data_IF_880915283291
#
_entry.id   IF_880915283291
#
_cell.length_a   1.000
_cell.length_b   1.000
_cell.length_c   1.000
_cell.angle_alpha   90.00
_cell.angle_beta   90.00
_cell.angle_gamma   90.00
#
_symmetry.space_group_name_H-M   'P 1'
#
loop_
_entity.id
_entity.type
_entity.pdbx_description
1 polymer ?
#
# COMPACT_ATOMS: atom_id res chain seq x y z
N UNK A 1 4.91 -7.91 -34.45
CA UNK A 1 5.17 -7.87 -33.41
C UNK A 1 3.94 -8.32 -32.63
N UNK A 2 2.39 -7.67 -33.10
CA UNK A 2 1.23 -7.65 -32.58
C UNK A 2 0.87 -9.01 -31.95
N UNK A 3 1.24 -10.54 -32.88
CA UNK A 3 1.04 -11.50 -31.96
C UNK A 3 1.66 -11.80 -30.81
N UNK A 4 3.08 -11.30 -30.80
CA UNK A 4 3.91 -11.71 -29.38
C UNK A 4 3.44 -10.97 -28.17
N UNK A 5 3.44 -9.54 -28.35
CA UNK A 5 2.36 -8.88 -27.43
C UNK A 5 1.31 -9.60 -26.92
N UNK A 6 0.09 -10.40 -27.72
CA UNK A 6 -0.51 -10.41 -27.47
C UNK A 6 -0.81 -12.10 -26.81
N UNK A 7 -0.01 -12.73 -27.18
CA UNK A 7 0.51 -13.80 -26.41
C UNK A 7 1.28 -13.39 -24.88
N UNK A 8 2.11 -12.95 -25.04
CA UNK A 8 2.54 -12.33 -23.60
C UNK A 8 1.52 -11.50 -22.80
N UNK A 9 0.61 -10.95 -23.08
CA UNK A 9 -0.46 -10.52 -22.11
C UNK A 9 -1.30 -11.39 -21.66
N UNK A 10 -1.77 -12.86 -22.81
CA UNK A 10 -2.56 -13.75 -22.30
C UNK A 10 -1.41 -14.55 -21.20
N UNK A 11 -0.28 -14.80 -21.48
CA UNK A 11 0.55 -15.50 -19.90
C UNK A 11 0.33 -14.85 -18.73
N UNK A 12 0.85 -13.40 -18.90
CA UNK A 12 1.27 -12.08 -17.87
C UNK A 12 -0.55 -11.45 -17.87
N UNK A 13 -1.52 -11.82 -17.60
CA UNK A 13 -2.90 -10.71 -17.21
C UNK A 13 -2.54 -9.60 -16.22
N UNK A 14 -1.70 -9.51 -15.14
CA UNK A 14 -1.18 -8.78 -14.79
C UNK A 14 -0.41 -7.86 -15.59
N UNK A 15 0.45 -8.10 -16.25
CA UNK A 15 0.97 -7.33 -16.98
C UNK A 15 0.54 -6.26 -17.88
N UNK A 16 -0.45 -7.27 -18.57
CA UNK A 16 -1.79 -6.30 -19.83
C UNK A 16 -2.78 -5.18 -18.44
N UNK A 17 -2.89 -5.52 -17.68
CA UNK A 17 -3.66 -4.71 -16.52
C UNK A 17 -2.79 -3.18 -16.22
N UNK A 18 -1.65 -3.08 -15.99
CA UNK A 18 -0.64 -2.72 -16.12
C UNK A 18 -0.78 -1.82 -17.44
N UNK A 19 -0.11 -2.11 -18.28
CA UNK A 19 -0.21 -1.28 -19.33
C UNK A 19 -1.61 -0.87 -20.08
N UNK A 20 -2.18 -1.45 -19.80
CA UNK A 20 -3.68 -0.70 -20.13
C UNK A 20 -4.04 0.21 -19.78
N UNK A 21 -3.76 0.38 -17.77
CA UNK A 21 -3.96 1.93 -17.18
C UNK A 21 -3.85 2.82 -17.62
N UNK A 22 -4.99 4.16 -18.05
CA UNK A 22 -4.52 5.19 -18.32
C UNK A 22 -5.29 6.49 -17.35
N UNK A 23 -5.52 5.89 -16.53
CA UNK A 23 -5.90 6.57 -15.59
C UNK A 23 -5.29 6.27 -14.18
N UNK A 24 -5.74 7.38 -13.24
CA UNK A 24 -5.27 7.25 -11.59
C UNK A 24 -6.10 5.72 -10.98
N UNK A 25 -7.16 6.00 -11.32
CA UNK A 25 -8.30 4.85 -10.64
C UNK A 25 -7.68 3.69 -11.47
N UNK A 26 -7.79 2.88 -12.79
CA UNK A 26 -7.20 2.13 -13.22
C UNK A 26 -6.04 1.57 -12.56
N UNK A 27 -5.23 2.62 -12.00
CA UNK A 27 -3.84 1.99 -12.03
C UNK A 27 -4.13 1.76 -10.51
N UNK A 28 -4.36 2.67 -9.62
CA UNK A 28 -5.03 2.28 -8.54
C UNK A 28 -5.69 0.49 -8.39
N UNK A 29 -6.87 0.54 -8.83
CA UNK A 29 -7.50 -0.86 -9.13
C UNK A 29 -6.48 -2.18 -9.63
N UNK A 30 -5.31 -1.69 -10.27
CA UNK A 30 -4.19 -2.78 -10.52
C UNK A 30 -3.33 -2.70 -9.22
N UNK A 31 -2.83 -2.02 -8.40
CA UNK A 31 -2.09 -1.93 -7.45
C UNK A 31 -2.64 -2.54 -6.23
N UNK A 32 -3.98 -2.44 -6.24
CA UNK A 32 -4.81 -3.20 -4.68
C UNK A 32 -4.68 -4.64 -5.13
N UNK A 33 -5.00 -4.97 -6.01
CA UNK A 33 -5.28 -6.20 -6.75
C UNK A 33 -3.32 -7.05 -6.47
N UNK A 34 -2.66 -6.58 -7.20
CA UNK A 34 -1.10 -6.46 -6.96
C UNK A 34 -0.62 -6.68 -5.61
N UNK A 35 -1.33 -5.70 -4.73
CA UNK A 35 -0.86 -5.97 -3.16
C UNK A 35 -1.52 -7.33 -2.35
N UNK A 36 -2.31 -7.11 -3.00
CA UNK A 36 -3.54 -8.24 -2.10
C UNK A 36 -2.72 -9.76 -2.77
N UNK A 37 -2.22 -10.14 -4.03
CA UNK A 37 -1.65 -11.33 -4.02
C UNK A 37 0.44 -11.17 -3.81
N UNK A 38 0.79 -10.56 -3.70
CA UNK A 38 1.52 -9.92 -2.68
C UNK A 38 1.78 -10.10 -1.60
N UNK A 39 0.88 -9.91 -0.59
CA UNK A 39 0.62 -9.53 0.70
C UNK A 39 0.33 -11.74 0.81
N UNK A 40 0.03 -12.45 0.15
CA UNK A 40 -0.96 -13.86 0.52
C UNK A 40 0.70 -14.42 0.21
N UNK A 41 1.38 -14.15 -0.56
CA UNK A 41 2.05 -15.02 -0.77
C UNK A 41 3.21 -14.29 0.53
N UNK A 42 3.52 -13.03 1.36
CA UNK A 42 4.31 -12.77 2.21
C UNK A 42 3.69 -13.72 3.64
N UNK A 43 2.07 -13.84 3.35
CA UNK A 43 1.34 -14.33 4.57
C UNK A 43 1.69 -15.90 4.49
N UNK A 44 2.10 -16.58 3.18
CA UNK A 44 2.50 -17.75 3.06
C UNK A 44 3.72 -18.59 3.61
N UNK A 45 4.60 -17.08 3.24
CA UNK A 45 6.56 -17.12 4.26
C UNK A 45 6.33 -16.62 5.22
N UNK A 46 5.16 -16.81 5.98
CA UNK A 46 5.21 -15.97 7.28
C UNK A 46 6.39 -16.50 8.46
N UNK A 47 6.19 -17.94 8.20
CA UNK A 47 7.24 -18.95 9.17
C UNK A 47 8.65 -18.26 8.95
N UNK A 48 8.88 -17.79 7.93
CA UNK A 48 10.48 -17.36 7.74
C UNK A 48 10.67 -15.40 7.82
N UNK A 49 9.70 -15.12 8.35
CA UNK A 49 9.41 -13.86 8.47
C UNK A 49 8.84 -12.82 9.69
N UNK A 50 8.63 -13.84 10.63
CA UNK A 50 8.02 -13.40 11.77
C UNK A 50 8.87 -12.97 12.55
N UNK A 51 10.24 -13.08 12.03
CA UNK A 51 11.60 -12.68 13.01
C UNK A 51 12.54 -11.41 12.17
N UNK A 52 11.54 -11.26 10.94
CA UNK A 52 12.56 -9.93 10.45
C UNK A 52 11.90 -8.52 10.83
N UNK A 53 12.72 -7.47 10.95
CA UNK A 53 12.65 -6.42 11.01
C UNK A 53 12.02 -5.68 9.80
N UNK A 54 11.42 -4.47 10.16
CA UNK A 54 10.61 -3.97 8.93
C UNK A 54 11.34 -3.54 7.73
N UNK A 55 12.60 -3.24 8.27
CA UNK A 55 13.54 -3.21 6.94
C UNK A 55 13.69 -3.96 5.55
N UNK A 56 13.83 -5.40 6.46
CA UNK A 56 13.46 -6.66 5.57
C UNK A 56 12.20 -7.00 5.11
N UNK A 57 11.30 -6.99 5.83
CA UNK A 57 9.78 -7.06 5.35
C UNK A 57 9.62 -5.84 4.22
N UNK A 58 9.53 -4.54 4.55
CA UNK A 58 9.53 -3.97 2.96
C UNK A 58 10.37 -3.99 2.06
N UNK A 59 11.80 -4.21 1.99
CA UNK A 59 12.53 -5.39 1.14
C UNK A 59 11.75 -6.59 0.37
N UNK A 60 11.11 -7.01 1.19
CA UNK A 60 10.41 -8.59 0.27
C UNK A 60 9.33 -7.64 -0.16
N UNK A 61 8.70 -7.16 0.46
CA UNK A 61 6.97 -6.55 -0.47
C UNK A 61 7.86 -5.59 -1.69
N UNK A 62 8.96 -4.62 -1.46
CA UNK A 62 9.43 -4.20 -2.76
C UNK A 62 9.66 -5.39 -3.52
N UNK A 63 10.22 -6.15 -3.66
CA UNK A 63 10.84 -7.00 -4.59
C UNK A 63 9.74 -7.98 -5.15
N UNK A 64 8.49 -8.19 -4.27
CA UNK A 64 7.68 -8.95 -4.34
C UNK A 64 6.33 -7.94 -5.40
N UNK A 65 6.50 -6.88 -5.33
CA UNK A 65 5.72 -5.85 -6.10
C UNK A 65 6.24 -5.50 -7.25
N UNK A 66 7.31 -5.44 -7.74
CA UNK A 66 8.22 -5.33 -8.89
C UNK A 66 7.68 -6.01 -9.85
N UNK A 67 7.37 -5.41 -10.68
CA UNK A 67 7.52 -6.41 -11.96
C UNK A 67 7.49 -5.48 -13.24
N UNK A 68 8.07 -5.77 -14.67
CA UNK A 68 8.15 -5.26 -15.93
C UNK A 68 6.81 -4.21 -15.91
N UNK A 69 7.83 -2.74 -15.92
CA UNK A 69 6.47 -1.96 -15.99
C UNK A 69 5.84 -1.30 -14.96
N UNK A 70 6.53 -1.59 -13.53
CA UNK A 70 6.38 -1.23 -12.33
C UNK A 70 7.29 -1.06 -11.52
N UNK A 71 8.47 -0.22 -11.13
CA UNK A 71 9.57 0.29 -9.86
C UNK A 71 9.02 0.26 -8.98
N UNK A 72 9.57 -0.23 -7.72
CA UNK A 72 9.01 0.04 -6.43
C UNK A 72 11.04 0.10 -5.91
N UNK A 73 11.07 1.35 -5.51
CA UNK A 73 11.95 2.00 -4.75
C UNK A 73 11.52 2.09 -3.41
N UNK A 74 12.87 1.13 -2.66
CA UNK A 74 12.54 1.71 -1.00
C UNK A 74 13.37 2.97 -0.85
N UNK A 75 12.83 3.77 0.13
CA UNK A 75 13.97 4.33 0.58
C UNK A 75 13.94 5.69 -0.37
N UNK A 76 12.98 6.22 -0.60
CA UNK A 76 12.68 6.92 -1.90
C UNK A 76 12.82 8.02 -1.80
N UNK A 77 13.89 9.16 -1.71
CA UNK A 77 13.76 11.02 -0.83
C UNK A 77 12.14 11.03 -1.69
N UNK A 78 11.19 11.91 -0.98
CA UNK A 78 9.94 12.84 -0.90
C UNK A 78 9.81 13.13 -0.03
N UNK A 79 10.09 14.76 0.40
CA UNK A 79 10.44 15.51 1.68
C UNK A 79 10.73 14.48 2.84
N UNK A 80 11.38 13.74 2.84
CA UNK A 80 11.48 12.69 3.60
C UNK A 80 12.03 11.33 3.31
N UNK A 81 12.88 10.37 3.95
CA UNK A 81 12.51 8.84 3.36
C UNK A 81 11.25 7.89 3.43
N UNK A 82 10.45 8.11 2.49
CA UNK A 82 9.10 6.81 2.25
C UNK A 82 10.17 5.44 2.64
N UNK A 83 9.43 4.86 3.15
CA UNK A 83 9.59 3.12 3.07
C UNK A 83 9.59 2.59 1.38
N UNK A 84 8.42 2.79 0.84
CA UNK A 84 8.40 2.59 0.13
C UNK A 84 7.72 4.07 -1.45
N UNK A 85 8.13 3.87 -2.58
CA UNK A 85 7.96 4.84 -3.92
C UNK A 85 7.17 3.63 -4.98
N UNK A 86 6.46 3.72 -5.49
CA UNK A 86 5.62 2.59 -6.34
C UNK A 86 5.51 4.09 -7.18
N UNK A 87 6.13 3.36 -8.61
CA UNK A 87 5.49 4.45 -9.72
C UNK A 87 5.23 3.16 -11.33
N UNK A 88 4.29 3.51 -12.20
CA UNK A 88 4.39 3.23 -13.00
C UNK A 88 5.57 3.80 -14.18
N UNK A 89 6.16 2.77 -15.15
CA UNK A 89 6.68 2.89 -16.17
C UNK A 89 6.46 3.02 -17.17
N UNK A 90 5.00 3.09 -17.44
CA UNK A 90 4.11 2.60 -18.66
C UNK A 90 4.61 4.22 -19.12
N UNK A 91 4.37 4.28 -21.01
CA UNK A 91 4.11 5.47 -21.32
C UNK A 91 3.07 6.11 -21.00
N UNK A 92 2.20 5.55 -20.96
CA UNK A 92 0.81 5.76 -21.15
C UNK A 92 0.19 6.66 -19.48
N UNK A 93 1.13 6.28 -18.05
CA UNK A 93 0.92 6.83 -17.51
C UNK A 93 2.44 6.97 -16.29
N UNK A 94 1.99 8.05 -16.16
CA UNK A 94 3.52 8.11 -14.95
C UNK A 94 2.81 8.19 -13.58
N UNK A 95 2.03 7.35 -13.66
CA UNK A 95 1.36 7.41 -11.79
C UNK A 95 2.51 7.36 -10.82
N UNK A 96 1.98 7.48 -9.58
CA UNK A 96 3.22 7.67 -8.62
C UNK A 96 2.56 7.37 -7.48
N UNK A 97 2.69 6.35 -6.53
CA UNK A 97 2.38 5.95 -5.51
C UNK A 97 3.30 5.58 -4.15
N UNK A 98 3.05 6.50 -2.69
CA UNK A 98 4.09 5.96 -1.94
C UNK A 98 3.38 5.54 -0.76
N UNK A 99 4.21 4.47 -0.40
CA UNK A 99 3.62 3.76 0.98
C UNK A 99 4.29 3.85 2.12
N UNK A 100 4.24 3.89 3.31
CA UNK A 100 4.72 3.58 4.57
C UNK A 100 4.70 2.39 5.36
N UNK A 101 5.42 1.73 5.96
CA UNK A 101 5.57 0.18 6.13
C UNK A 101 6.17 0.50 7.30
N UNK A 102 5.28 -0.10 8.66
CA UNK A 102 5.62 -0.44 9.51
C UNK A 102 5.30 -2.37 10.38
N UNK A 103 5.92 -2.03 11.25
CA UNK A 103 6.02 -3.69 12.46
C UNK A 103 4.72 -2.65 12.90
N UNK A 104 3.78 -3.69 13.45
CA UNK A 104 2.26 -3.01 14.08
C UNK A 104 2.81 -3.42 15.86
N UNK A 105 2.98 -1.73 16.65
CA UNK A 105 3.03 -2.11 17.79
C UNK A 105 1.91 -1.18 18.38
N UNK A 106 0.84 -1.08 18.14
CA UNK A 106 -0.34 -0.42 18.74
C UNK A 106 -0.93 0.78 17.77
N UNK A 107 -2.02 1.39 18.17
CA UNK A 107 -2.83 2.85 17.53
C UNK A 107 -2.13 3.80 17.11
N UNK A 108 -1.02 4.18 18.80
CA UNK A 108 -0.29 5.33 18.51
C UNK A 108 1.00 5.26 17.42
N UNK A 109 1.51 3.86 16.66
CA UNK A 109 2.44 3.79 15.97
C UNK A 109 1.55 3.62 14.23
N UNK A 110 0.75 3.34 14.31
CA UNK A 110 -0.18 3.36 12.92
C UNK A 110 -0.64 4.43 13.03
N UNK A 111 -0.94 5.29 13.96
CA UNK A 111 -1.37 7.01 13.27
C UNK A 111 -0.04 7.75 12.93
N UNK A 112 1.06 7.47 13.70
CA UNK A 112 2.56 7.67 13.36
C UNK A 112 2.62 7.83 11.69
N UNK A 113 2.56 6.57 11.17
CA UNK A 113 2.45 6.02 10.07
C UNK A 113 1.96 7.13 8.91
N UNK A 114 0.05 7.51 9.56
CA UNK A 114 -0.45 8.13 8.54
C UNK A 114 0.18 9.43 8.34
N UNK A 115 0.62 9.64 9.38
CA UNK A 115 0.65 11.33 9.60
C UNK A 115 2.38 11.40 9.00
N UNK A 116 3.70 10.40 8.78
CA UNK A 116 4.88 10.33 7.91
C UNK A 116 4.24 10.40 6.49
N UNK A 117 3.14 9.42 5.57
CA UNK A 117 2.78 9.23 4.82
C UNK A 117 2.20 10.89 4.22
N UNK A 118 1.15 10.95 4.80
CA UNK A 118 -0.19 12.32 4.50
C UNK A 118 0.66 13.72 4.67
N UNK A 119 1.23 14.11 5.70
CA UNK A 119 1.70 15.31 6.23
C UNK A 119 3.45 15.53 5.71
N UNK A 120 3.94 14.59 5.71
CA UNK A 120 5.48 14.62 5.48
C UNK A 120 6.05 14.00 4.34
N UNK A 121 5.41 13.46 3.70
CA UNK A 121 5.98 12.77 2.05
C UNK A 121 5.06 12.91 1.29
N UNK A 122 3.41 13.02 0.97
CA UNK A 122 2.63 13.17 -0.03
C UNK A 122 2.71 15.01 -0.12
N UNK A 123 2.71 15.20 -1.28
CA UNK A 123 2.35 16.56 -1.41
C UNK A 123 1.16 16.88 -2.12
N UNK A 124 0.21 15.99 -1.58
CA UNK A 124 -1.37 16.76 -2.04
C UNK A 124 -1.32 15.84 -3.34
N UNK A 125 -0.46 16.21 -4.20
CA UNK A 125 -0.30 15.89 -5.45
C UNK A 125 -0.39 14.42 -5.75
N UNK A 126 -0.61 13.15 -5.35
CA UNK A 126 -1.10 11.83 -5.52
C UNK A 126 -2.62 11.66 -4.36
N UNK A 127 -3.25 11.24 -5.05
CA UNK A 127 -4.61 11.27 -4.82
C UNK A 127 -4.77 9.97 -3.39
N UNK A 128 -3.81 9.07 -3.59
CA UNK A 128 -3.58 7.65 -2.76
C UNK A 128 -2.29 7.72 -2.31
N UNK A 129 -2.41 6.79 -1.49
CA UNK A 129 -1.44 6.07 -0.61
C UNK A 129 -1.51 5.33 0.48
N UNK A 130 -0.98 4.64 0.56
CA UNK A 130 -0.82 2.87 1.30
C UNK A 130 0.25 2.78 2.42
N UNK A 131 -0.89 2.59 3.34
CA UNK A 131 -0.30 2.12 5.10
C UNK A 131 -0.24 0.21 5.09
N UNK A 132 1.18 -0.08 5.17
CA UNK A 132 1.19 -1.83 5.18
C UNK A 132 1.76 -1.81 7.03
N UNK A 133 0.87 -2.51 7.46
CA UNK A 133 1.23 -2.75 9.00
C UNK A 133 1.51 -4.50 8.87
N UNK A 134 2.84 -4.64 9.51
CA UNK A 134 3.34 -5.92 9.51
C UNK A 134 2.86 -6.81 10.90
N UNK A 135 1.79 -7.81 10.89
CA UNK A 135 0.92 -8.06 12.36
C UNK A 135 1.85 -9.77 12.80
N UNK A 136 3.19 -8.87 13.67
CA UNK A 136 3.91 -10.79 14.37
C UNK A 136 2.70 -11.19 15.36
N UNK A 137 1.71 -10.59 16.06
CA UNK A 137 1.14 -11.17 17.03
C UNK A 137 -0.72 -11.48 16.78
N UNK A 138 -0.74 -12.89 17.30
CA UNK A 138 -2.46 -13.28 16.68
C UNK A 138 -3.42 -12.23 17.43
N UNK A 139 -4.21 -12.23 16.70
CA UNK A 139 -5.89 -12.12 16.30
C UNK A 139 -5.26 -10.93 15.77
N UNK A 140 -5.24 -10.54 14.34
CA UNK A 140 -4.90 -9.56 13.65
C UNK A 140 -6.91 -9.05 13.29
N UNK A 141 -7.59 -9.89 13.06
CA UNK A 141 -9.15 -9.12 13.16
C UNK A 141 -9.87 -8.85 14.25
N UNK A 142 -8.86 -9.10 15.48
CA UNK A 142 -9.28 -8.05 16.19
C UNK A 142 -8.67 -6.89 16.04
N UNK A 143 -7.25 -6.60 16.33
CA UNK A 143 -6.31 -5.47 15.71
C UNK A 143 -6.99 -4.80 14.74
N UNK A 144 -7.29 -5.22 13.75
CA UNK A 144 -8.12 -4.04 12.63
C UNK A 144 -9.76 -3.62 13.24
N UNK A 145 -10.40 -4.63 13.39
CA UNK A 145 -11.61 -3.51 14.15
C UNK A 145 -11.21 -2.42 15.39
N UNK A 146 -10.50 -2.70 16.34
CA UNK A 146 -10.17 -1.61 17.27
C UNK A 146 -9.50 -0.69 16.91
N UNK A 147 -8.64 -0.91 15.63
CA UNK A 147 -7.54 0.38 14.54
C UNK A 147 -9.14 1.31 14.01
N UNK A 148 -9.75 0.36 13.49
CA UNK A 148 -10.76 1.19 12.67
C UNK A 148 -11.51 2.36 13.52
N UNK A 149 -12.06 1.28 14.70
CA UNK A 149 -12.85 2.10 15.87
C UNK A 149 -12.36 3.37 16.30
N UNK A 150 -10.66 3.09 16.83
CA UNK A 150 -10.59 4.52 17.13
C UNK A 150 -10.06 5.67 15.95
N UNK A 151 -9.68 4.95 14.86
CA UNK A 151 -9.98 6.29 13.83
C UNK A 151 -11.18 6.79 13.85
N UNK A 152 -12.19 5.80 13.50
CA UNK A 152 -13.65 6.91 13.44
C UNK A 152 -13.90 7.51 14.73
N UNK A 153 -13.56 7.01 15.60
CA UNK A 153 -14.08 8.11 17.36
C UNK A 153 -12.54 9.28 17.18
N UNK A 154 -11.32 9.03 16.39
CA UNK A 154 -10.35 10.15 16.69
C UNK A 154 -10.08 10.90 15.27
N UNK A 155 -10.76 10.50 14.10
CA UNK A 155 -10.58 11.10 13.00
C UNK A 155 -8.66 12.07 12.76
N UNK A 156 -7.96 10.98 13.03
CA UNK A 156 -6.58 11.05 13.39
C UNK A 156 -5.94 11.50 12.11
N UNK A 157 -4.62 12.55 11.98
CA UNK A 157 -4.28 13.00 10.82
C UNK A 157 -5.54 14.00 9.69
N UNK A 158 -6.03 14.53 10.21
CA UNK A 158 -7.22 15.14 9.31
C UNK A 158 -8.04 14.38 8.99
N UNK A 159 -8.58 13.36 9.29
CA UNK A 159 -9.18 11.97 8.44
C UNK A 159 -10.68 12.88 8.20
N UNK A 160 -11.36 12.56 7.30
CA UNK A 160 -12.66 13.08 6.59
C UNK A 160 -13.71 11.59 6.37
N UNK A 161 -14.80 11.75 7.61
CA UNK A 161 -15.42 10.87 7.52
C UNK A 161 -15.15 9.44 8.57
N UNK A 162 -15.78 8.62 8.61
CA UNK A 162 -15.41 7.34 8.73
C UNK A 162 -14.73 6.18 7.69
N UNK A 163 -13.91 5.12 8.31
CA UNK A 163 -13.48 4.12 7.62
C UNK A 163 -14.52 3.74 7.14
N UNK A 164 -14.24 3.38 5.15
CA UNK A 164 -14.70 1.99 4.69
C UNK A 164 -14.11 0.65 4.10
N UNK A 165 -14.53 -0.41 4.51
CA UNK A 165 -14.54 -1.17 3.70
C UNK A 165 -13.18 -1.30 2.51
N UNK A 166 -12.39 -2.18 2.47
CA UNK A 166 -11.49 -2.50 1.36
C UNK A 166 -11.76 -3.81 1.01
N UNK A 167 -11.50 -4.43 -0.14
CA UNK A 167 -11.54 -5.59 -1.13
C UNK A 167 -11.38 -6.61 -0.36
N UNK A 168 -9.68 -5.91 0.12
CA UNK A 168 -8.58 -6.91 0.18
C UNK A 168 -9.01 -7.40 2.07
N UNK A 169 -9.00 -8.10 2.01
CA UNK A 169 -8.96 -8.97 3.62
C UNK A 169 -8.08 -8.19 4.81
N UNK A 170 -8.54 -7.83 6.22
CA UNK A 170 -7.98 -6.75 6.97
C UNK A 170 -7.33 -5.51 6.18
N UNK A 171 -7.99 -4.88 5.30
CA UNK A 171 -7.35 -3.77 4.79
C UNK A 171 -8.80 -2.96 5.20
N UNK A 172 -8.36 -1.57 5.11
CA UNK A 172 -9.73 -0.66 4.98
C UNK A 172 -9.55 0.77 4.58
N UNK A 173 -9.93 1.95 4.10
CA UNK A 173 -9.61 2.99 3.47
C UNK A 173 -10.41 4.30 4.76
N UNK A 174 -8.86 5.13 4.65
CA UNK A 174 -9.74 6.40 4.98
C UNK A 174 -8.88 7.59 4.47
N UNK A 175 -9.83 9.08 3.82
CA UNK A 175 -9.58 9.82 3.25
C UNK A 175 -9.20 11.15 4.26
N UNK A 176 -8.18 11.75 4.25
CA UNK A 176 -6.94 12.41 5.07
C UNK A 176 -7.38 13.97 3.88
N UNK A 177 -7.53 15.05 4.84
CA UNK A 177 -7.31 16.08 4.53
C UNK A 177 -5.60 16.61 4.35
N UNK A 178 -5.25 16.78 3.63
CA UNK A 178 -3.91 17.30 3.29
C UNK A 178 -3.60 18.94 3.63
N UNK A 179 -2.80 19.24 3.96
CA UNK A 179 -2.48 20.72 3.65
C UNK A 179 -2.48 21.68 2.56
N UNK A 180 -2.38 21.03 1.78
CA UNK A 180 -2.79 21.70 0.27
C UNK A 180 -3.93 21.64 0.21
N UNK A 181 -5.07 21.45 0.93
CA UNK A 181 -6.16 21.25 0.89
C UNK A 181 -7.11 19.96 -0.34
N UNK A 182 -6.58 18.97 -0.68
CA UNK A 182 -6.43 17.98 -1.39
C UNK A 182 -6.90 16.70 -0.52
N UNK A 183 -7.60 16.16 -0.74
CA UNK A 183 -8.14 14.61 0.16
C UNK A 183 -6.86 13.50 -0.77
N UNK A 184 -6.54 13.06 0.68
CA UNK A 184 -5.61 11.93 0.46
C UNK A 184 -6.18 10.77 0.95
N UNK A 185 -6.43 9.81 -0.62
CA UNK A 185 -7.09 8.08 0.42
C UNK A 185 -5.92 7.54 1.03
N UNK A 186 -6.03 6.95 1.57
CA UNK A 186 -5.15 5.98 2.72
C UNK A 186 -5.69 4.42 2.73
N UNK A 187 -4.98 3.13 1.73
CA UNK A 187 -5.14 2.02 2.28
C UNK A 187 -4.85 1.48 2.83
N UNK A 188 -5.35 1.04 4.30
CA UNK A 188 -4.51 0.51 5.34
C UNK A 188 -4.60 -1.26 4.78
N UNK A 189 -3.88 -1.53 4.92
CA UNK A 189 -3.12 -2.95 4.60
C UNK A 189 -2.67 -4.03 5.82
N UNK A 190 -2.95 -4.88 6.29
CA UNK A 190 -2.64 -5.47 7.62
C UNK A 190 -2.06 -6.67 7.03
N UNK A 191 -1.00 -7.06 7.11
CA UNK A 191 -0.57 -8.10 7.01
C UNK A 191 -0.42 -9.51 8.14
N UNK A 192 -0.53 -10.29 7.63
CA UNK A 192 -0.61 -11.79 9.11
C UNK A 192 0.69 -12.62 9.08
N UNK A 193 1.55 -12.28 9.88
CA UNK A 193 2.69 -12.62 9.94
C UNK A 193 3.06 -13.24 11.02
N UNK A 194 2.02 -13.75 11.95
CA UNK A 194 1.39 -14.46 13.30
C UNK A 194 0.97 -15.99 12.33
N UNK A 195 1.50 -17.32 12.62
CA UNK A 195 1.64 -18.64 12.21
C UNK A 195 1.51 -19.42 13.67
#
# INVERSE_FOLDING_TARGET
>A
MADSLKTLFNWFPALRTLFQAKTEHEFDDFLDRHFEECIQRMEAEAHHLTADKEEKLSAFLAAALSMPGLSVVREGYSNGRVDLTIKSESIQSSERRLAEAKIYAGSAKHVQAIQQLVSRYSTGRQSRGYVVEYIQKPGISDIVVKLRAKADIGFPVNQQGTTCDHRMKWAYISDHRHTSQELIRVVHINVNLHR
#
